data_IF_904013740761
#
_entry.id   IF_904013740761
#
_cell.length_a   1.000
_cell.length_b   1.000
_cell.length_c   1.000
_cell.angle_alpha   90.00
_cell.angle_beta   90.00
_cell.angle_gamma   90.00
#
_symmetry.space_group_name_H-M   'P 1'
#
loop_
_entity.id
_entity.type
_entity.pdbx_description
1 polymer ?
#
# COMPACT_ATOMS: atom_id res chain seq x y z
N UNK A 1 -18.83 -9.61 6.82
CA UNK A 1 -18.18 -9.01 6.30
C UNK A 1 -18.17 -9.22 5.07
N UNK A 2 -18.24 -10.42 4.60
CA UNK A 2 -18.63 -10.39 2.83
C UNK A 2 -19.87 -9.88 2.18
N UNK A 3 -20.96 -9.45 2.95
CA UNK A 3 -21.89 -8.95 2.87
C UNK A 3 -22.10 -7.59 2.76
N UNK A 4 -20.90 -7.11 3.88
CA UNK A 4 -20.52 -5.62 3.72
C UNK A 4 -20.00 -5.17 2.24
N UNK A 5 -18.66 -6.00 2.28
CA UNK A 5 -17.94 -5.49 0.81
C UNK A 5 -18.99 -5.61 -0.56
N UNK A 6 -19.55 -6.59 -0.57
CA UNK A 6 -20.86 -6.60 -1.65
C UNK A 6 -21.41 -5.44 -2.31
N UNK A 7 -22.20 -5.44 -0.68
CA UNK A 7 -23.16 -4.09 -0.01
C UNK A 7 -21.85 -2.49 -0.88
N UNK A 8 -20.46 -2.44 -0.69
CA UNK A 8 -19.52 -1.21 -1.02
C UNK A 8 -19.19 -1.58 -2.50
N UNK A 9 -19.48 -2.69 -3.02
CA UNK A 9 -18.43 -2.70 -4.20
C UNK A 9 -19.21 -3.08 -5.17
N UNK A 10 -20.79 -3.38 -4.97
CA UNK A 10 -21.47 -3.19 -6.09
C UNK A 10 -21.55 -2.00 -6.48
N UNK A 11 -21.76 -1.92 -8.25
CA UNK A 11 -21.33 -0.49 -8.66
C UNK A 11 -22.88 -0.25 -9.79
N UNK A 12 -23.48 -1.19 -9.06
CA UNK A 12 -25.41 -0.88 -9.75
C UNK A 12 -26.45 -1.03 -8.83
N UNK A 13 -26.92 0.22 -7.76
CA UNK A 13 -28.11 -0.02 -7.94
C UNK A 13 -28.96 0.73 -8.57
N UNK A 14 -29.90 -0.24 -9.25
CA UNK A 14 -31.39 -0.11 -9.83
C UNK A 14 -32.63 0.55 -8.67
N UNK A 15 -32.18 1.90 -8.74
CA UNK A 15 -33.42 2.18 -8.09
C UNK A 15 -34.66 2.02 -9.09
N UNK A 16 -35.60 0.57 -8.56
CA UNK A 16 -36.83 0.54 -8.77
C UNK A 16 -38.07 1.76 -8.04
N UNK A 17 -38.19 2.95 -9.07
CA UNK A 17 -39.37 3.71 -8.68
C UNK A 17 -40.30 3.11 -8.47
N UNK A 18 -40.91 2.50 -6.77
CA UNK A 18 -41.87 2.72 -6.64
C UNK A 18 -42.69 3.60 -6.46
N UNK A 19 -43.11 4.45 -7.59
CA UNK A 19 -44.15 5.23 -7.26
C UNK A 19 -45.53 4.64 -7.25
N UNK A 20 -45.98 4.54 -5.84
CA UNK A 20 -47.65 4.64 -5.47
C UNK A 20 -48.34 5.19 -6.60
N UNK A 21 -48.82 4.65 -7.16
CA UNK A 21 -49.93 5.72 -7.89
C UNK A 21 -51.71 6.31 -6.95
N UNK A 22 -50.87 7.53 -6.67
CA UNK A 22 -52.55 8.69 -6.33
C UNK A 22 -52.90 8.91 -7.33
N UNK A 23 -54.21 8.34 -7.62
CA UNK A 23 -55.25 8.85 -8.81
C UNK A 23 -55.20 10.83 -8.74
N UNK A 24 -55.36 10.86 -9.70
CA UNK A 24 -56.28 11.90 -10.03
C UNK A 24 -55.69 13.51 -11.21
N UNK A 25 -56.66 12.71 -12.71
CA UNK A 25 -56.60 13.61 -13.45
C UNK A 25 -56.00 14.08 -14.69
N UNK A 26 -56.25 13.84 -15.68
CA UNK A 26 -55.88 14.53 -16.94
C UNK A 26 -55.09 15.72 -17.14
N UNK A 27 -53.78 16.32 -18.09
CA UNK A 27 -54.48 16.52 -19.67
C UNK A 27 -53.10 16.23 -19.80
N UNK A 28 -53.00 16.59 -21.34
CA UNK A 28 -51.81 16.68 -22.03
C UNK A 28 -51.13 17.63 -22.42
N UNK A 29 -49.89 17.44 -22.30
CA UNK A 29 -49.32 17.95 -23.22
C UNK A 29 -47.68 17.48 -23.54
N UNK A 30 -47.53 17.19 -24.91
CA UNK A 30 -46.12 16.49 -25.79
C UNK A 30 -44.58 17.09 -25.02
N UNK A 31 -43.88 16.19 -24.54
CA UNK A 31 -42.26 16.56 -24.56
C UNK A 31 -41.92 15.24 -24.63
N UNK A 32 -41.10 14.45 -25.85
CA UNK A 32 -40.24 13.63 -26.10
C UNK A 32 -38.69 14.01 -25.40
N UNK A 33 -38.68 13.61 -24.43
CA UNK A 33 -37.82 14.02 -23.56
C UNK A 33 -37.04 12.71 -23.37
N UNK A 34 -35.61 12.49 -24.44
CA UNK A 34 -34.56 11.62 -24.36
C UNK A 34 -33.84 11.90 -22.61
N UNK A 35 -34.37 10.90 -21.31
CA UNK A 35 -33.96 10.93 -20.81
C UNK A 35 -34.01 9.42 -19.50
N UNK A 36 -34.08 8.78 -20.50
CA UNK A 36 -33.83 7.28 -20.39
C UNK A 36 -32.64 6.41 -20.22
N UNK A 37 -31.84 7.54 -19.82
CA UNK A 37 -30.45 6.56 -19.28
C UNK A 37 -30.39 6.39 -18.23
N UNK A 38 -30.22 4.96 -17.36
CA UNK A 38 -29.89 4.77 -16.79
C UNK A 38 -29.14 5.22 -15.49
N UNK A 39 -29.13 6.44 -14.68
CA UNK A 39 -28.51 7.14 -13.47
C UNK A 39 -27.97 6.39 -12.84
N UNK A 40 -26.81 5.83 -13.42
CA UNK A 40 -25.67 5.18 -12.37
C UNK A 40 -25.47 5.98 -10.90
N UNK A 41 -26.51 5.59 -9.84
CA UNK A 41 -25.97 6.41 -8.67
C UNK A 41 -24.73 5.81 -7.51
N UNK A 42 -24.39 6.24 -6.80
CA UNK A 42 -23.38 6.26 -6.02
C UNK A 42 -23.42 4.98 -5.00
N UNK A 43 -23.07 4.29 -5.05
CA UNK A 43 -23.68 2.86 -3.70
C UNK A 43 -23.70 3.45 -2.59
N UNK A 44 -25.20 3.75 -2.06
CA UNK A 44 -25.16 3.94 -0.84
C UNK A 44 -24.35 3.84 0.49
N UNK A 45 -23.94 2.61 0.16
CA UNK A 45 -23.21 2.02 1.34
C UNK A 45 -21.79 2.35 1.43
N UNK A 46 -21.26 2.72 0.38
CA UNK A 46 -19.46 3.06 -0.03
C UNK A 46 -19.95 4.47 0.67
N UNK A 47 -20.75 5.15 0.55
CA UNK A 47 -20.69 6.71 0.44
C UNK A 47 -20.74 6.85 2.41
N UNK A 48 -21.93 5.64 3.03
CA UNK A 48 -22.08 5.67 3.92
C UNK A 48 -20.50 5.03 4.71
N UNK A 49 -19.47 4.55 4.42
CA UNK A 49 -18.97 3.81 4.72
C UNK A 49 -17.43 5.48 4.93
N UNK A 50 -17.57 5.75 3.45
CA UNK A 50 -17.07 6.99 3.47
C UNK A 50 -16.98 8.20 4.41
N UNK A 51 -17.94 8.40 5.01
CA UNK A 51 -18.38 9.79 5.67
C UNK A 51 -19.09 8.82 7.20
N UNK A 52 -18.17 7.61 7.59
CA UNK A 52 -18.78 7.13 8.58
C UNK A 52 -17.74 7.97 9.90
N UNK A 53 -17.81 8.44 11.25
CA UNK A 53 -17.40 8.71 11.77
C UNK A 53 -17.47 8.07 13.47
N UNK A 54 -16.29 8.38 13.97
CA UNK A 54 -15.76 7.43 15.42
C UNK A 54 -17.03 8.05 16.69
N UNK A 55 -17.44 7.26 17.09
CA UNK A 55 -18.15 7.28 18.26
C UNK A 55 -17.66 8.34 19.47
N UNK A 56 -16.17 8.27 19.28
CA UNK A 56 -15.64 9.48 20.63
C UNK A 56 -15.50 10.87 19.98
N UNK A 57 -15.80 11.00 18.64
CA UNK A 57 -15.32 12.39 18.33
C UNK A 57 -16.16 13.12 18.29
N UNK A 58 -17.06 13.60 18.91
CA UNK A 58 -18.51 14.37 19.01
C UNK A 58 -17.63 15.73 19.65
N UNK A 59 -16.74 16.72 19.11
CA UNK A 59 -16.55 18.32 19.15
C UNK A 59 -17.93 18.17 18.10
N UNK A 60 -18.88 18.90 19.13
CA UNK A 60 -19.94 19.32 18.79
C UNK A 60 -19.88 20.50 18.04
N UNK A 61 -19.69 20.20 17.20
CA UNK A 61 -20.50 21.54 15.53
C UNK A 61 -21.92 21.30 15.59
N UNK A 62 -22.43 21.59 16.88
CA UNK A 62 -24.17 21.64 16.78
C UNK A 62 -24.13 23.32 16.73
N UNK A 63 -23.84 23.74 15.63
CA UNK A 63 -24.26 24.87 15.01
C UNK A 63 -23.82 25.23 13.25
N UNK A 64 -24.74 24.83 12.65
CA UNK A 64 -24.88 26.04 11.23
C UNK A 64 -24.40 24.79 10.51
N UNK A 65 -25.62 24.08 9.54
CA UNK A 65 -25.49 24.03 8.03
C UNK A 65 -24.48 22.84 7.46
N UNK A 66 -24.93 21.75 7.65
CA UNK A 66 -24.05 20.69 6.27
C UNK A 66 -25.30 19.62 6.21
N UNK A 67 -25.83 19.08 4.72
CA UNK A 67 -26.77 18.32 4.57
C UNK A 67 -27.13 17.08 5.12
N UNK A 68 -28.05 17.25 5.73
CA UNK A 68 -28.59 15.85 6.16
C UNK A 68 -28.39 14.55 5.52
N UNK A 69 -27.42 13.66 5.64
CA UNK A 69 -26.99 12.74 5.06
C UNK A 69 -27.31 11.86 6.50
N UNK A 70 -27.61 10.04 6.75
CA UNK A 70 -27.46 9.31 7.63
C UNK A 70 -26.19 9.47 8.25
N UNK A 71 -25.36 9.63 9.54
CA UNK A 71 -23.84 9.82 9.52
C UNK A 71 -23.92 8.14 10.10
N UNK A 72 -23.04 7.53 9.68
CA UNK A 72 -23.02 6.13 10.31
C UNK A 72 -21.84 6.31 11.47
N UNK A 73 -21.93 5.78 12.39
CA UNK A 73 -21.06 5.80 13.89
C UNK A 73 -20.25 4.40 13.84
N UNK A 74 -19.04 4.41 13.86
CA UNK A 74 -18.41 3.02 14.30
C UNK A 74 -17.05 3.26 15.28
N UNK A 75 -17.04 2.50 16.17
CA UNK A 75 -16.02 2.12 17.25
C UNK A 75 -14.94 2.21 16.28
N UNK A 76 -14.11 2.99 15.93
CA UNK A 76 -13.05 2.97 15.24
C UNK A 76 -11.87 1.98 16.00
N UNK A 77 -11.61 1.84 17.40
CA UNK A 77 -10.88 1.35 18.35
C UNK A 77 -11.23 0.01 17.82
N UNK A 78 -12.71 -0.37 18.27
CA UNK A 78 -13.36 -1.93 17.90
C UNK A 78 -12.90 -2.44 16.55
N UNK A 79 -13.25 -1.61 15.31
CA UNK A 79 -12.88 -1.80 14.17
C UNK A 79 -11.23 -2.38 13.76
N UNK A 80 -10.09 -0.86 14.16
CA UNK A 80 -8.90 -1.49 14.56
C UNK A 80 -8.45 -2.86 15.05
N UNK A 81 -9.58 -2.95 16.06
CA UNK A 81 -8.82 -4.36 16.46
C UNK A 81 -9.04 -5.47 16.14
N UNK A 82 -10.70 -5.35 15.48
CA UNK A 82 -11.13 -6.45 15.00
C UNK A 82 -10.51 -7.04 13.28
N UNK A 83 -10.08 -5.82 12.54
CA UNK A 83 -9.27 -6.18 11.51
C UNK A 83 -7.81 -6.27 11.61
N UNK A 84 -7.23 -5.98 12.69
CA UNK A 84 -6.08 -6.41 12.98
C UNK A 84 -5.82 -8.23 13.41
N UNK A 85 -7.11 -8.52 14.41
CA UNK A 85 -7.03 -10.06 14.20
C UNK A 85 -7.41 -10.81 13.16
N UNK A 86 -8.10 -9.98 11.67
CA UNK A 86 -8.75 -10.60 10.85
C UNK A 86 -8.08 -10.91 9.21
N UNK A 87 -6.76 -9.88 9.64
CA UNK A 87 -6.40 -9.68 8.31
C UNK A 87 -5.12 -11.03 7.44
N UNK A 88 -5.56 -12.08 8.58
CA UNK A 88 -5.51 -13.37 7.28
C UNK A 88 -6.70 -13.58 6.40
N UNK A 89 -7.84 -13.07 6.53
CA UNK A 89 -9.17 -13.06 5.48
C UNK A 89 -8.74 -12.02 4.35
N UNK A 90 -8.95 -12.52 3.19
CA UNK A 90 -8.80 -11.59 1.48
C UNK A 90 -9.98 -10.40 1.97
N UNK A 91 -11.08 -10.90 2.31
CA UNK A 91 -12.25 -9.63 2.81
C UNK A 91 -11.83 -8.69 3.88
N UNK A 92 -11.11 -9.12 4.53
CA UNK A 92 -10.75 -7.78 5.94
C UNK A 92 -9.81 -7.01 5.27
N UNK A 93 -9.03 -7.71 4.40
CA UNK A 93 -7.93 -6.84 3.69
C UNK A 93 -8.21 -5.91 3.13
N UNK A 94 -9.12 -6.41 1.97
CA UNK A 94 -10.04 -5.41 1.22
C UNK A 94 -10.91 -4.59 2.10
N UNK A 95 -11.81 -4.91 3.07
CA UNK A 95 -11.95 -4.08 3.73
C UNK A 95 -11.37 -2.59 4.17
N UNK A 96 -10.63 -3.25 4.88
CA UNK A 96 -9.12 -2.39 5.59
C UNK A 96 -8.49 -1.41 4.44
N UNK A 97 -8.12 -2.27 3.22
CA UNK A 97 -8.29 -0.76 2.26
C UNK A 97 -9.07 0.35 1.83
N UNK A 98 -10.36 -0.21 1.57
CA UNK A 98 -11.68 0.72 1.11
C UNK A 98 -11.66 1.64 2.53
N UNK A 99 -11.64 0.93 3.86
CA UNK A 99 -11.60 2.36 4.70
C UNK A 99 -10.59 3.16 4.68
N UNK A 100 -9.22 2.86 5.04
CA UNK A 100 -8.04 3.53 4.58
C UNK A 100 -7.86 4.83 3.72
N UNK A 101 -8.20 3.68 2.58
CA UNK A 101 -8.35 4.84 1.25
C UNK A 101 -9.82 5.27 0.95
N UNK A 102 -10.78 5.27 1.54
CA UNK A 102 -11.98 6.02 1.63
C UNK A 102 -12.96 7.16 2.33
N UNK A 103 -12.16 6.19 4.01
CA UNK A 103 -12.59 7.50 4.86
C UNK A 103 -11.43 8.29 5.65
N UNK A 104 -11.19 9.42 5.58
CA UNK A 104 -10.11 10.27 5.95
C UNK A 104 -10.09 10.09 7.57
N UNK A 105 -11.12 9.89 7.76
CA UNK A 105 -11.17 10.34 9.60
C UNK A 105 -10.65 9.00 10.09
N UNK A 106 -11.25 7.90 9.56
CA UNK A 106 -10.30 6.87 9.80
C UNK A 106 -8.81 6.42 9.50
N UNK A 107 -8.93 7.01 8.84
CA UNK A 107 -7.51 7.16 8.13
C UNK A 107 -6.58 8.10 8.93
N UNK A 108 -7.21 8.81 9.51
CA UNK A 108 -5.89 9.54 10.35
C UNK A 108 -6.59 9.21 11.96
N UNK A 109 -7.48 8.54 11.83
CA UNK A 109 -7.09 7.35 13.30
C UNK A 109 -6.43 6.59 13.25
N UNK A 110 -5.79 5.93 12.56
CA UNK A 110 -4.91 4.92 12.34
C UNK A 110 -3.68 5.79 12.26
N UNK A 111 -3.25 6.68 11.42
CA UNK A 111 -2.05 7.31 11.78
C UNK A 111 -2.02 7.73 13.01
N UNK A 112 -2.58 8.36 14.09
CA UNK A 112 -2.17 8.49 15.66
C UNK A 112 -2.31 7.44 16.46
N UNK A 113 -2.71 6.18 15.98
CA UNK A 113 -2.49 5.01 17.08
C UNK A 113 -0.85 5.04 17.50
N UNK A 114 -1.10 4.46 18.66
CA UNK A 114 0.48 4.21 19.60
C UNK A 114 0.86 2.70 19.49
N UNK A 115 0.09 1.77 19.20
CA UNK A 115 -0.07 0.34 19.44
C UNK A 115 -0.16 0.07 17.62
N UNK A 116 0.36 0.99 16.51
CA UNK A 116 0.58 0.06 15.15
C UNK A 116 0.74 -1.20 14.46
N UNK A 117 1.36 -1.87 15.80
CA UNK A 117 2.03 -3.26 15.39
C UNK A 117 0.79 -3.97 15.74
N UNK A 118 -0.19 -3.88 16.40
CA UNK A 118 -1.91 -4.70 16.19
C UNK A 118 -2.16 -4.63 14.63
N UNK A 119 -1.92 -3.43 13.83
CA UNK A 119 -2.47 -3.91 12.15
C UNK A 119 -0.95 -4.25 11.72
N UNK A 120 -0.19 -3.72 12.11
CA UNK A 120 0.81 -3.72 11.17
C UNK A 120 2.19 -5.23 11.45
N UNK A 121 1.72 -5.76 12.12
CA UNK A 121 2.37 -6.76 12.14
C UNK A 121 1.43 -8.23 11.49
N UNK A 122 0.05 -8.56 11.36
CA UNK A 122 -0.23 -9.31 10.91
C UNK A 122 0.12 -8.87 8.96
N UNK A 123 -0.26 -7.81 8.78
CA UNK A 123 0.24 -7.02 7.16
C UNK A 123 1.74 -7.48 7.33
N UNK A 124 2.78 -7.37 7.80
CA UNK A 124 4.43 -7.88 7.65
C UNK A 124 4.15 -8.82 7.60
N UNK A 125 3.68 -10.31 8.26
CA UNK A 125 3.61 -11.52 8.37
C UNK A 125 2.92 -12.10 6.98
N UNK A 126 1.54 -11.31 6.67
CA UNK A 126 1.25 -11.69 5.20
C UNK A 126 2.40 -11.48 3.77
N UNK A 127 3.07 -10.36 3.94
CA UNK A 127 3.69 -9.96 3.45
C UNK A 127 5.29 -10.68 3.35
N UNK A 128 5.25 -11.30 4.51
CA UNK A 128 6.75 -12.51 4.64
C UNK A 128 6.37 -14.01 4.13
N UNK A 129 5.32 -14.15 4.02
CA UNK A 129 4.51 -15.35 2.98
C UNK A 129 3.66 -15.07 2.49
N UNK A 130 4.62 -13.84 1.46
CA UNK A 130 4.26 -13.43 0.25
C UNK A 130 3.63 -14.58 -1.03
N UNK A 131 4.29 -15.66 -1.29
CA UNK A 131 4.56 -16.78 -1.44
C UNK A 131 3.36 -17.93 -1.62
N UNK A 132 2.56 -17.55 -0.43
CA UNK A 132 0.65 -18.33 -0.24
C UNK A 132 -0.23 -17.39 -0.23
N UNK A 133 0.66 -16.44 -0.89
CA UNK A 133 -0.84 -14.88 -0.76
C UNK A 133 -0.95 -14.87 -2.49
N UNK A 134 -2.24 -14.15 -2.67
CA UNK A 134 -2.72 -14.17 -4.44
C UNK A 134 -2.22 -12.78 -4.94
N UNK A 135 -1.91 -12.23 -6.17
CA UNK A 135 -1.20 -11.20 -6.34
C UNK A 135 -2.01 -9.82 -6.03
N UNK A 136 -3.26 -9.94 -6.24
CA UNK A 136 -3.95 -8.94 -5.41
C UNK A 136 -3.94 -8.39 -3.77
N UNK A 137 -4.11 -9.63 -3.07
CA UNK A 137 -3.98 -9.46 -1.58
C UNK A 137 -2.27 -8.73 -1.24
N UNK A 138 -1.46 -9.44 -1.95
CA UNK A 138 0.13 -8.86 -1.81
C UNK A 138 -0.10 -7.10 -2.02
N UNK A 139 -0.98 -6.75 -3.22
CA UNK A 139 -1.43 -5.28 -3.66
C UNK A 139 -1.64 -4.62 -2.93
N UNK A 140 -2.78 -4.98 -1.83
CA UNK A 140 -3.80 -4.01 -1.61
C UNK A 140 -2.77 -4.37 0.09
N UNK A 141 -1.89 -4.59 -0.04
CA UNK A 141 -1.49 -4.85 1.84
C UNK A 141 -0.01 -3.81 1.50
N UNK A 142 0.53 -3.68 -0.15
CA UNK A 142 1.16 -2.63 -0.10
C UNK A 142 0.91 -1.51 -0.34
N UNK A 143 -0.57 -1.09 -0.75
CA UNK A 143 -1.05 -0.21 -1.09
C UNK A 143 -1.54 0.53 0.19
N UNK A 144 -2.08 -0.18 1.31
CA UNK A 144 -2.32 0.08 2.51
C UNK A 144 -1.02 1.10 3.16
N UNK A 145 -0.06 -0.31 2.99
CA UNK A 145 1.55 0.28 3.81
C UNK A 145 2.18 1.93 3.27
N UNK A 146 1.60 1.65 1.96
CA UNK A 146 1.80 2.87 1.08
C UNK A 146 1.57 4.18 1.47
N UNK A 147 -0.34 4.03 1.78
CA UNK A 147 -0.76 5.26 1.88
C UNK A 147 -0.63 5.88 3.28
N UNK A 148 -0.59 4.64 4.46
CA UNK A 148 0.06 4.90 5.64
C UNK A 148 1.38 5.83 5.64
N UNK A 149 2.62 5.50 4.95
CA UNK A 149 3.59 6.00 4.59
C UNK A 149 4.03 7.22 4.10
N UNK A 150 2.99 7.66 3.96
CA UNK A 150 2.82 8.78 2.66
C UNK A 150 2.89 10.31 4.04
N UNK A 151 2.43 9.62 5.66
CA UNK A 151 2.56 10.90 6.64
C UNK A 151 4.16 10.78 7.28
N UNK A 152 4.23 11.38 7.76
CA UNK A 152 5.92 11.65 8.10
C UNK A 152 5.67 11.47 9.78
N UNK A 153 4.58 11.70 10.80
CA UNK A 153 4.38 11.30 11.83
C UNK A 153 4.13 9.55 12.34
N UNK A 154 3.63 8.77 11.21
CA UNK A 154 3.79 7.32 11.52
C UNK A 154 4.93 6.71 10.94
N UNK A 155 5.82 7.16 10.22
CA UNK A 155 6.98 7.27 9.28
C UNK A 155 7.85 7.24 10.47
N UNK A 156 7.90 8.06 11.39
CA UNK A 156 8.64 8.25 12.87
C UNK A 156 7.91 7.63 13.65
N UNK A 157 6.72 6.97 13.85
CA UNK A 157 6.48 6.61 15.23
C UNK A 157 6.42 4.57 15.03
N UNK A 158 6.49 4.36 13.81
CA UNK A 158 7.23 2.80 13.46
C UNK A 158 8.45 2.37 13.76
N UNK A 159 9.34 3.56 13.75
CA UNK A 159 10.91 3.43 14.55
C UNK A 159 10.79 3.55 15.65
N UNK A 160 10.00 4.45 16.65
CA UNK A 160 10.15 4.09 18.35
C UNK A 160 9.25 2.72 18.59
N UNK A 161 8.54 2.48 18.42
CA UNK A 161 7.46 1.28 18.62
C UNK A 161 8.74 -0.20 18.58
N UNK A 162 9.03 -0.38 19.62
CA UNK A 162 9.90 -2.09 20.16
C UNK A 162 9.17 -2.52 20.16
N UNK A 163 9.28 -4.20 19.35
CA UNK A 163 8.49 -5.44 19.09
C UNK A 163 9.92 -6.57 20.48
N UNK A 164 9.01 -6.38 21.51
CA UNK A 164 10.62 -7.60 21.87
C UNK A 164 10.48 -8.79 21.43
N UNK A 165 10.21 -9.34 20.66
CA UNK A 165 10.08 -10.43 19.62
C UNK A 165 9.72 -10.69 18.46
N UNK A 166 9.87 -11.03 17.29
CA UNK A 166 9.10 -11.50 16.33
C UNK A 166 9.00 -13.22 15.65
N UNK A 167 8.29 -14.03 16.31
CA UNK A 167 8.31 -15.56 16.25
C UNK A 167 8.17 -16.15 15.12
N UNK A 168 7.52 -15.67 13.92
CA UNK A 168 7.13 -16.35 12.52
C UNK A 168 8.23 -15.33 11.76
N UNK A 169 9.20 -14.98 12.21
CA UNK A 169 10.67 -14.33 11.68
C UNK A 169 11.44 -15.49 11.28
N UNK A 170 12.09 -16.49 10.50
CA UNK A 170 12.70 -17.39 9.98
C UNK A 170 14.10 -17.12 10.00
N UNK A 171 14.81 -16.03 8.91
CA UNK A 171 15.95 -15.98 8.78
C UNK A 171 16.90 -15.22 10.13
N UNK A 172 16.59 -14.70 11.02
CA UNK A 172 17.23 -14.33 12.27
C UNK A 172 16.93 -14.26 13.20
N UNK A 173 16.62 -14.22 13.83
CA UNK A 173 16.11 -13.83 15.65
C UNK A 173 16.62 -12.39 15.58
N UNK A 174 14.92 -11.99 15.84
CA UNK A 174 14.70 -10.74 16.14
C UNK A 174 14.36 -10.69 17.61
N UNK A 175 14.99 -9.51 18.53
CA UNK A 175 14.98 -9.35 19.66
C UNK A 175 15.13 -7.61 19.84
N UNK A 176 14.48 -7.11 20.46
CA UNK A 176 13.88 -5.18 20.52
C UNK A 176 14.28 -5.08 19.62
N UNK A 177 13.42 -5.25 18.51
CA UNK A 177 14.05 -4.31 16.92
C UNK A 177 12.73 -3.44 17.16
N UNK A 178 13.30 -2.18 16.59
CA UNK A 178 11.75 -1.19 16.02
C UNK A 178 10.65 -2.04 14.98
N UNK A 179 9.54 -2.09 14.71
CA UNK A 179 8.84 -2.03 13.86
C UNK A 179 9.06 -1.58 12.61
N UNK A 180 9.86 -0.03 12.75
CA UNK A 180 9.94 0.40 11.47
C UNK A 180 11.29 -0.89 10.86
N UNK A 181 12.25 -0.80 11.33
CA UNK A 181 13.36 -2.15 11.66
C UNK A 181 12.66 -3.32 10.65
N UNK A 182 11.88 -3.64 11.01
CA UNK A 182 11.18 -5.07 10.64
C UNK A 182 10.37 -4.88 9.47
N UNK A 183 9.90 -3.90 9.08
CA UNK A 183 9.50 -3.21 7.87
C UNK A 183 10.15 -3.01 7.00
N UNK A 184 11.38 -2.19 7.08
CA UNK A 184 12.57 -2.51 5.65
C UNK A 184 12.84 -3.84 5.43
N UNK A 185 13.06 -4.82 6.05
CA UNK A 185 13.49 -6.09 6.48
C UNK A 185 12.63 -7.18 5.52
N UNK A 186 11.35 -6.96 5.75
CA UNK A 186 10.19 -7.47 4.79
C UNK A 186 9.90 -7.08 4.05
N UNK A 187 9.76 -5.19 2.99
CA UNK A 187 10.15 -4.85 2.26
C UNK A 187 11.31 -5.48 1.40
N UNK A 188 12.34 -5.31 1.63
CA UNK A 188 13.28 -5.86 1.31
C UNK A 188 13.53 -7.35 0.92
N UNK A 189 12.99 -8.31 1.37
CA UNK A 189 12.71 -9.66 1.21
C UNK A 189 11.51 -9.67 -0.01
N UNK A 190 10.51 -8.85 0.13
CA UNK A 190 9.41 -8.56 -1.34
C UNK A 190 9.64 -8.67 -2.15
N UNK A 191 10.77 -7.32 -1.99
CA UNK A 191 11.60 -7.15 -3.46
C UNK A 191 12.49 -8.54 -3.64
N UNK A 192 13.11 -8.92 -2.79
CA UNK A 192 13.88 -10.48 -3.24
C UNK A 192 12.91 -11.50 -4.03
N UNK A 193 12.00 -11.42 -3.31
CA UNK A 193 11.22 -12.71 -3.67
C UNK A 193 10.73 -12.14 -5.07
N UNK A 194 10.07 -10.88 -5.41
CA UNK A 194 9.36 -10.41 -6.72
C UNK A 194 10.59 -10.85 -8.25
N UNK A 195 11.87 -10.05 -7.33
CA UNK A 195 13.22 -9.92 -8.34
C UNK A 195 13.42 -11.67 -8.89
N UNK A 196 13.08 -12.91 -8.22
CA UNK A 196 13.13 -13.98 -8.41
C UNK A 196 12.10 -15.09 -8.95
N UNK A 197 10.64 -14.82 -9.15
CA UNK A 197 9.73 -15.28 -9.24
C UNK A 197 8.82 -14.76 -9.95
N UNK A 198 8.49 -13.22 -9.69
CA UNK A 198 7.34 -12.72 -9.87
C UNK A 198 7.91 -11.73 -11.46
N UNK A 199 8.29 -10.87 -11.09
CA UNK A 199 9.43 -10.12 -12.09
C UNK A 199 8.47 -8.56 -12.31
N UNK A 200 7.95 -8.63 -11.56
CA UNK A 200 6.87 -7.46 -11.19
C UNK A 200 6.85 -6.17 -11.02
N UNK A 201 6.92 -4.87 -12.06
CA UNK A 201 7.83 -3.86 -11.63
C UNK A 201 6.81 -3.04 -10.66
N UNK A 202 5.83 -3.16 -10.80
CA UNK A 202 4.99 -2.43 -9.81
C UNK A 202 4.83 -2.76 -8.25
N UNK A 203 4.99 -4.47 -7.91
CA UNK A 203 5.38 -4.86 -6.59
C UNK A 203 6.83 -4.11 -6.33
N UNK A 204 8.18 -3.78 -7.18
CA UNK A 204 8.80 -3.13 -6.68
C UNK A 204 8.84 -1.92 -6.39
N UNK A 205 8.32 -1.15 -7.61
CA UNK A 205 7.70 0.65 -6.94
C UNK A 205 7.09 0.81 -6.06
N UNK A 206 6.34 0.21 -5.58
CA UNK A 206 5.57 0.02 -3.97
C UNK A 206 6.31 0.25 -2.99
N UNK A 207 6.79 -1.28 -2.77
CA UNK A 207 8.01 -1.58 -1.66
C UNK A 207 9.09 -0.73 -1.60
N UNK A 208 9.96 0.48 -2.72
CA UNK A 208 10.60 1.05 -3.11
C UNK A 208 10.20 2.13 -2.55
N UNK A 209 8.42 2.82 -2.93
CA UNK A 209 8.00 3.80 -2.29
C UNK A 209 7.70 4.08 -1.06
N UNK A 210 7.11 2.85 -0.37
CA UNK A 210 7.49 2.89 1.05
C UNK A 210 8.92 3.26 1.42
N UNK A 211 9.91 2.46 1.58
CA UNK A 211 11.16 2.75 1.73
C UNK A 211 11.87 4.19 1.72
N UNK A 212 11.14 4.56 0.71
CA UNK A 212 11.38 6.19 0.30
C UNK A 212 10.81 7.49 1.33
N UNK A 213 9.83 6.96 1.33
CA UNK A 213 8.98 7.35 2.67
C UNK A 213 9.22 7.54 3.78
N UNK A 214 9.96 6.28 4.52
CA UNK A 214 10.54 5.81 5.99
C UNK A 214 11.78 6.57 5.66
N UNK A 215 12.77 6.82 4.75
CA UNK A 215 14.89 6.95 5.18
C UNK A 215 14.98 8.69 5.67
N UNK A 216 13.98 9.06 5.31
CA UNK A 216 13.98 10.69 6.21
C UNK A 216 13.69 10.26 7.62
N UNK A 217 12.89 9.73 7.87
CA UNK A 217 12.57 9.21 9.30
C UNK A 217 12.76 7.95 10.29
N UNK A 218 13.87 7.20 9.42
CA UNK A 218 15.11 6.46 9.91
C UNK A 218 15.17 6.90 11.61
N UNK A 219 15.02 5.79 12.32
CA UNK A 219 15.39 6.08 13.78
C UNK A 219 16.03 4.58 14.17
N UNK A 220 17.25 4.48 15.05
CA UNK A 220 17.22 3.56 15.35
C UNK A 220 17.68 1.88 14.57
N UNK A 221 17.98 2.20 13.00
CA UNK A 221 17.65 1.31 12.17
C UNK A 221 18.91 -0.19 13.08
N UNK A 222 18.33 -1.50 12.91
CA UNK A 222 18.63 -2.60 13.42
C UNK A 222 20.03 -2.34 12.49
N UNK A 223 21.38 -3.27 13.07
CA UNK A 223 22.54 -3.59 12.27
C UNK A 223 21.92 -4.44 10.92
N UNK A 224 20.98 -5.51 11.26
CA UNK A 224 20.07 -6.34 10.42
C UNK A 224 20.00 -5.35 9.43
N UNK A 225 18.63 -4.58 9.58
CA UNK A 225 18.04 -3.81 8.65
C UNK A 225 19.03 -2.75 7.65
N UNK A 226 19.75 -2.24 8.55
CA UNK A 226 20.63 -1.48 7.48
C UNK A 226 21.90 -2.28 6.58
N UNK A 227 22.36 -3.58 6.71
CA UNK A 227 22.75 -4.63 6.42
C UNK A 227 22.12 -4.82 5.23
N UNK A 228 20.67 -5.22 5.32
CA UNK A 228 19.50 -5.57 4.36
C UNK A 228 19.58 -4.55 3.17
N UNK A 229 19.56 -3.28 3.23
CA UNK A 229 19.26 -2.03 2.94
C UNK A 229 20.47 -1.99 1.67
N UNK A 230 22.17 -2.25 2.37
CA UNK A 230 23.15 -2.05 1.54
C UNK A 230 22.92 -3.07 0.96
N UNK A 231 22.45 -4.24 1.06
CA UNK A 231 22.56 -5.58 0.41
C UNK A 231 21.78 -5.47 -0.60
N UNK A 232 20.68 -4.95 -0.86
CA UNK A 232 19.43 -4.36 -1.76
C UNK A 232 20.15 -3.99 -2.77
N UNK A 233 20.92 -2.50 -2.58
CA UNK A 233 21.71 -1.77 -3.43
C UNK A 233 22.69 -3.22 -4.48
N UNK A 234 23.02 -3.45 -3.63
CA UNK A 234 24.66 -4.24 -4.10
C UNK A 234 24.18 -5.57 -5.17
N UNK A 235 22.77 -5.89 -4.64
CA UNK A 235 21.92 -6.91 -5.69
C UNK A 235 21.70 -6.53 -6.84
N UNK A 236 20.71 -5.24 -6.89
CA UNK A 236 20.28 -5.06 -7.99
C UNK A 236 21.12 -4.39 -8.88
N UNK A 237 22.31 -4.10 -8.45
CA UNK A 237 23.61 -3.50 -9.15
C UNK A 237 24.07 -4.75 -10.00
N UNK A 238 24.39 -5.51 -9.38
CA UNK A 238 25.02 -6.90 -9.89
C UNK A 238 23.61 -7.65 -10.91
N UNK A 239 22.23 -7.68 -10.79
CA UNK A 239 21.44 -7.39 -11.62
C UNK A 239 21.43 -6.73 -13.25
N UNK A 240 21.47 -5.45 -12.90
CA UNK A 240 22.00 -4.52 -13.46
C UNK A 240 23.19 -4.56 -14.77
N UNK A 241 23.99 -4.93 -14.31
CA UNK A 241 25.17 -5.16 -14.79
C UNK A 241 25.34 -6.62 -15.80
N UNK A 242 24.78 -7.66 -15.49
CA UNK A 242 24.43 -8.48 -15.90
C UNK A 242 23.53 -8.52 -17.38
N UNK A 243 22.50 -7.50 -16.96
CA UNK A 243 21.39 -7.48 -18.11
C UNK A 243 22.82 -6.47 -19.44
N UNK A 244 23.66 -5.34 -18.33
CA UNK A 244 23.84 -4.84 -19.28
C UNK A 244 24.99 -5.29 -20.31
N UNK A 245 25.90 -6.59 -19.73
CA UNK A 245 26.88 -7.06 -20.49
C UNK A 245 25.99 -8.31 -21.42
N UNK A 246 24.99 -8.49 -21.09
CA UNK A 246 23.52 -9.22 -22.25
C UNK A 246 23.21 -8.39 -23.60
N UNK A 247 23.09 -6.98 -23.13
CA UNK A 247 22.93 -6.52 -24.22
C UNK A 247 23.99 -5.92 -24.93
N UNK A 248 25.17 -5.69 -24.57
CA UNK A 248 26.43 -5.44 -25.48
C UNK A 248 27.27 -7.01 -26.37
N UNK A 249 26.81 -7.92 -25.91
CA UNK A 249 27.17 -9.02 -26.38
C UNK A 249 26.39 -9.35 -27.41
N UNK A 250 25.13 -9.12 -27.21
CA UNK A 250 24.20 -9.29 -28.42
C UNK A 250 24.26 -8.04 -29.90
N UNK A 251 24.53 -7.34 -29.21
CA UNK A 251 24.81 -5.93 -30.37
C UNK A 251 26.05 -5.95 -30.66
N UNK A 252 26.81 -7.10 -30.23
CA UNK A 252 27.85 -7.25 -31.59
C UNK A 252 27.65 -8.51 -31.97
N UNK A 253 26.57 -9.21 -31.69
CA UNK A 253 26.44 -10.60 -33.01
C UNK A 253 25.26 -10.47 -33.95
N UNK A 254 24.52 -9.27 -33.76
CA UNK A 254 23.37 -8.89 -34.50
C UNK A 254 23.49 -8.33 -36.14
N UNK A 255 24.70 -8.95 -36.86
CA UNK A 255 25.32 -8.44 -38.25
C UNK A 255 24.68 -9.05 -38.86
N UNK A 256 23.50 -10.09 -38.54
CA UNK A 256 22.76 -11.21 -39.88
C UNK A 256 21.21 -11.09 -39.83
N UNK A 257 20.46 -10.36 -38.46
CA UNK A 257 18.89 -10.92 -38.65
C UNK A 257 18.10 -9.27 -38.09
N UNK A 258 17.53 -8.77 -39.29
CA UNK A 258 17.57 -7.73 -38.84
C UNK A 258 15.84 -6.81 -37.95
N UNK A 259 15.19 -7.94 -38.39
CA UNK A 259 13.83 -7.60 -37.58
C UNK A 259 12.87 -7.97 -36.32
N UNK A 260 13.51 -9.03 -35.87
CA UNK A 260 13.24 -10.02 -34.44
C UNK A 260 14.52 -9.05 -33.16
N UNK A 261 15.87 -8.69 -33.93
CA UNK A 261 16.50 -7.89 -33.40
C UNK A 261 16.18 -6.73 -32.41
N UNK A 262 15.37 -5.78 -33.48
CA UNK A 262 15.15 -4.72 -32.94
C UNK A 262 14.07 -4.67 -31.61
N UNK A 263 12.87 -6.06 -32.29
CA UNK A 263 12.30 -5.70 -30.69
C UNK A 263 12.27 -6.29 -29.39
N UNK A 264 13.57 -7.32 -29.26
CA UNK A 264 14.65 -8.05 -28.54
C UNK A 264 15.48 -6.97 -28.03
N UNK A 265 16.30 -5.47 -28.70
CA UNK A 265 17.03 -4.91 -28.35
C UNK A 265 15.90 -3.73 -27.35
N UNK A 266 14.53 -3.76 -28.05
CA UNK A 266 13.96 -2.89 -27.10
C UNK A 266 13.83 -2.88 -25.69
N UNK A 267 12.92 -4.30 -25.74
CA UNK A 267 12.72 -4.89 -24.40
C UNK A 267 13.43 -5.18 -23.28
N UNK A 268 14.96 -5.57 -23.82
CA UNK A 268 15.83 -5.43 -22.90
C UNK A 268 16.90 -3.81 -22.26
N UNK A 269 16.65 -3.09 -23.75
CA UNK A 269 16.27 -1.37 -23.21
C UNK A 269 15.52 -1.03 -22.14
N UNK A 270 14.41 -1.26 -22.26
CA UNK A 270 13.23 -1.85 -21.08
C UNK A 270 13.55 -1.62 -19.72
N UNK A 271 14.21 -2.86 -19.80
CA UNK A 271 14.53 -3.11 -18.28
C UNK A 271 15.18 -2.78 -17.86
N UNK A 272 16.29 -2.24 -18.30
CA UNK A 272 17.63 -1.69 -17.79
C UNK A 272 17.32 -0.46 -17.66
N UNK A 273 16.95 -0.20 -18.21
CA UNK A 273 16.20 1.52 -17.77
C UNK A 273 14.79 0.97 -16.26
N UNK A 274 14.20 0.30 -16.29
CA UNK A 274 13.51 0.12 -14.93
C UNK A 274 14.81 -0.23 -13.46
N UNK A 275 15.56 -0.90 -13.81
CA UNK A 275 16.70 -1.37 -12.42
C UNK A 275 17.64 -0.18 -12.42
N UNK A 276 17.87 0.68 -13.73
CA UNK A 276 18.26 2.20 -13.64
C UNK A 276 17.82 2.98 -12.57
N UNK A 277 16.86 3.08 -12.50
CA UNK A 277 15.18 3.71 -11.89
C UNK A 277 15.07 3.12 -10.20
N UNK A 278 15.47 1.77 -10.38
CA UNK A 278 15.44 1.26 -8.82
C UNK A 278 16.46 1.47 -8.28
N UNK A 279 18.26 1.44 -8.84
CA UNK A 279 19.33 1.62 -8.10
C UNK A 279 19.25 2.94 -7.49
N UNK A 280 18.23 4.44 -8.49
CA UNK A 280 18.69 5.25 -7.99
C UNK A 280 17.90 5.46 -6.74
N UNK A 281 16.61 4.91 -7.05
CA UNK A 281 15.62 5.50 -5.14
C UNK A 281 16.28 4.28 -4.32
N UNK A 282 16.78 3.59 -4.32
CA UNK A 282 18.06 2.83 -3.07
C UNK A 282 19.02 3.99 -3.09
N UNK A 283 19.71 4.39 -3.75
CA UNK A 283 20.74 5.64 -3.78
C UNK A 283 19.86 6.84 -2.72
N UNK A 284 18.84 7.39 -3.23
CA UNK A 284 17.83 8.37 -2.54
C UNK A 284 17.57 7.82 -1.35
N UNK A 285 16.85 6.78 -0.97
CA UNK A 285 16.89 6.00 0.18
C UNK A 285 18.30 6.22 1.24
N UNK A 286 18.93 5.18 0.98
CA UNK A 286 20.21 5.75 1.88
C UNK A 286 20.39 7.19 1.61
N UNK A 287 20.58 7.97 0.94
CA UNK A 287 20.77 9.80 1.05
C UNK A 287 19.87 10.25 1.84
N UNK A 288 18.49 10.00 1.98
CA UNK A 288 17.80 10.30 2.33
C UNK A 288 18.31 10.38 4.14
N UNK A 289 18.28 9.11 4.41
CA UNK A 289 18.87 8.71 5.73
C UNK A 289 20.21 9.26 6.17
N UNK A 290 21.33 9.32 5.20
CA UNK A 290 22.94 9.97 5.33
C UNK A 290 22.59 11.52 5.78
N UNK A 291 21.25 11.79 4.98
CA UNK A 291 21.07 13.60 5.34
C UNK A 291 20.42 14.06 6.33
N UNK A 292 19.29 13.12 6.74
CA UNK A 292 18.23 13.74 7.59
C UNK A 292 18.19 13.07 8.94
N UNK A 293 19.30 11.90 9.04
CA UNK A 293 18.97 10.67 9.65
C UNK A 293 20.15 10.21 10.51
N UNK A 294 21.29 10.58 10.03
CA UNK A 294 22.83 9.98 10.08
C UNK A 294 22.89 9.81 11.81
N UNK A 295 22.48 10.82 12.86
CA UNK A 295 22.87 11.01 14.12
C UNK A 295 22.15 9.76 14.43
N UNK A 296 20.67 9.74 14.68
CA UNK A 296 20.59 8.65 15.37
C UNK A 296 20.31 6.89 13.67
N UNK A 297 21.34 6.99 13.40
CA UNK A 297 21.18 5.59 12.20
C UNK A 297 23.29 5.50 12.08
N UNK A 298 24.06 4.81 13.26
CA UNK A 298 25.21 4.91 13.05
C UNK A 298 25.45 3.42 12.19
N UNK A 299 24.08 2.43 12.36
CA UNK A 299 24.41 1.13 11.79
C UNK A 299 24.71 1.71 10.66
N UNK A 300 24.05 2.11 10.08
CA UNK A 300 23.47 2.77 8.31
C UNK A 300 25.59 2.81 8.05
N UNK A 301 25.93 3.46 8.50
CA UNK A 301 27.22 4.15 8.43
C UNK A 301 28.10 2.80 8.09
N UNK A 302 28.52 1.89 9.63
CA UNK A 302 28.70 0.46 9.66
C UNK A 302 28.23 -0.66 8.20
N UNK A 303 27.31 -0.45 7.86
CA UNK A 303 26.80 -1.00 6.56
C UNK A 303 27.40 -0.90 4.98
N UNK A 304 27.74 0.88 5.11
CA UNK A 304 28.06 1.24 4.08
C UNK A 304 29.95 1.47 3.77
N UNK A 305 30.28 0.80 5.01
CA UNK A 305 31.78 0.67 4.91
C UNK A 305 32.29 -0.67 5.55
#
# INVERSE_FOLDING_TARGET
>A
LLVLLILIHYRKCISMNESIPTDGVYMSDSNTNVKDAPAFHENPYCKALNNAKDIQFDHADVEGNAQNGPVVRLSFASLFDALGTCLKDESSVLLLYSLVHGNCDFQEYVLVRTDLDTLLMPILEMLYNASRKTSNQIYMLLIILLILSQDSTFNASVHKLVLPSVPWYQERLMHQTSLGSLMVVVLIRTIKYNLSKLRDVYLHTNCLAILANMGPHAHRLSAYASQRLVSLFDMLSRKYAKLAELKNDKALKVMSDQMEADIISDDMSTELHIYTDFLRIVLEIINAILTYALPRNPEVVYAIL
#
